data_IF_430064970241
#
_entry.id   IF_430064970241
#
_cell.length_a   1.000
_cell.length_b   1.000
_cell.length_c   1.000
_cell.angle_alpha   90.00
_cell.angle_beta   90.00
_cell.angle_gamma   90.00
#
_symmetry.space_group_name_H-M   'P 1'
#
loop_
_entity.id
_entity.type
_entity.pdbx_description
1 polymer ?
#
# COMPACT_ATOMS: atom_id res chain seq x y z
N UNK A 1 -3.83 -18.53 9.03
CA UNK A 1 -4.72 -17.08 9.71
C UNK A 1 -4.93 -16.95 10.54
N UNK A 2 -5.09 -15.57 11.64
CA UNK A 2 -5.74 -15.38 12.76
C UNK A 2 -6.57 -14.10 12.75
N UNK A 3 -7.79 -14.13 12.82
CA UNK A 3 -8.96 -13.07 12.72
C UNK A 3 -9.19 -13.11 14.09
N UNK A 4 -9.21 -11.90 14.64
CA UNK A 4 -10.11 -11.40 16.05
C UNK A 4 -11.72 -11.87 15.64
N UNK A 5 -12.11 -12.44 16.55
CA UNK A 5 -13.53 -13.09 16.30
C UNK A 5 -14.66 -12.19 15.93
N UNK A 6 -14.49 -10.80 16.56
CA UNK A 6 -15.24 -9.43 16.68
C UNK A 6 -15.33 -9.13 15.48
N UNK A 7 -14.18 -9.50 14.51
CA UNK A 7 -13.66 -8.34 13.30
C UNK A 7 -14.53 -7.99 11.97
N UNK A 8 -14.88 -6.97 11.27
CA UNK A 8 -15.84 -7.12 10.54
C UNK A 8 -15.12 -7.40 9.34
N UNK A 9 -14.63 -8.05 9.17
CA UNK A 9 -14.12 -9.01 8.17
C UNK A 9 -13.89 -9.81 8.01
N UNK A 10 -13.95 -10.87 9.23
CA UNK A 10 -13.95 -12.16 9.55
C UNK A 10 -14.41 -12.67 8.74
N UNK A 11 -15.48 -13.02 8.31
CA UNK A 11 -16.22 -13.70 7.03
C UNK A 11 -15.98 -13.14 5.48
N UNK A 12 -14.83 -12.53 5.43
CA UNK A 12 -14.89 -11.70 4.36
C UNK A 12 -13.50 -12.54 3.21
N UNK A 13 -13.92 -12.98 2.19
CA UNK A 13 -13.28 -14.21 1.42
C UNK A 13 -12.34 -13.52 0.90
N UNK A 14 -12.17 -12.11 0.52
CA UNK A 14 -11.24 -11.64 0.03
C UNK A 14 -9.69 -11.80 0.71
N UNK A 15 -10.07 -11.05 2.40
CA UNK A 15 -9.39 -11.44 3.32
C UNK A 15 -8.24 -12.32 3.02
N UNK A 16 -9.16 -13.73 3.28
CA UNK A 16 -8.89 -15.03 3.23
C UNK A 16 -7.69 -15.41 2.33
N UNK A 17 -8.33 -14.79 0.66
CA UNK A 17 -7.60 -15.40 -0.66
C UNK A 17 -6.27 -14.35 -0.64
N UNK A 18 -6.24 -12.94 -0.02
CA UNK A 18 -4.94 -12.02 0.16
C UNK A 18 -4.20 -12.71 1.30
N UNK A 19 -4.83 -13.45 2.28
CA UNK A 19 -4.05 -13.91 3.58
C UNK A 19 -2.91 -14.87 3.29
N UNK A 20 -3.69 -15.93 1.92
CA UNK A 20 -3.24 -16.99 1.60
C UNK A 20 -2.02 -16.64 0.85
N UNK A 21 -1.55 -15.52 0.11
CA UNK A 21 -0.48 -15.01 -0.67
C UNK A 21 1.01 -15.01 0.54
N UNK A 22 0.03 -14.16 1.42
CA UNK A 22 1.34 -14.37 2.68
C UNK A 22 1.83 -16.00 3.10
N UNK A 23 0.89 -16.27 3.41
CA UNK A 23 0.94 -17.85 3.88
C UNK A 23 1.83 -18.79 3.17
N UNK A 24 1.59 -18.86 1.89
CA UNK A 24 2.49 -19.28 0.96
C UNK A 24 4.24 -18.78 1.22
N UNK A 25 4.30 -17.80 1.26
CA UNK A 25 5.70 -17.32 1.36
C UNK A 25 6.19 -17.70 3.28
N UNK A 26 5.66 -18.51 4.18
CA UNK A 26 5.83 -19.01 5.34
C UNK A 26 5.08 -18.16 6.12
N UNK A 27 4.74 -17.30 6.12
CA UNK A 27 4.09 -16.23 7.15
C UNK A 27 3.01 -16.53 7.48
N UNK A 28 2.58 -15.81 8.69
CA UNK A 28 1.57 -15.81 9.56
C UNK A 28 0.79 -14.73 9.63
N UNK A 29 -0.66 -14.68 9.65
CA UNK A 29 -1.28 -13.51 8.99
C UNK A 29 -2.04 -13.05 10.08
N UNK A 30 -2.34 -12.04 11.05
CA UNK A 30 -3.01 -11.76 12.07
C UNK A 30 -3.83 -10.36 11.88
N UNK A 31 -5.35 -10.02 12.00
CA UNK A 31 -5.78 -9.63 11.71
C UNK A 31 -6.99 -9.17 12.92
N UNK A 32 -6.68 -7.69 13.43
CA UNK A 32 -6.96 -7.14 14.25
C UNK A 32 -7.38 -5.77 14.32
N UNK A 33 -8.03 -4.65 15.12
CA UNK A 33 -8.31 -3.45 15.04
C UNK A 33 -6.88 -2.86 15.56
N UNK A 34 -6.95 -1.82 15.21
CA UNK A 34 -5.49 -0.93 15.38
C UNK A 34 -3.72 -1.47 15.52
N UNK A 35 -4.06 -2.85 14.51
CA UNK A 35 -2.72 -3.50 13.88
C UNK A 35 -1.60 -2.30 13.16
N UNK A 36 -0.57 -2.73 13.81
CA UNK A 36 0.32 -1.29 12.73
C UNK A 36 0.86 -1.73 11.83
N UNK A 37 0.20 -2.53 11.03
CA UNK A 37 -0.12 -2.82 9.29
C UNK A 37 1.58 -2.75 8.71
N UNK A 38 2.16 -4.29 9.43
CA UNK A 38 3.79 -4.19 9.30
C UNK A 38 4.13 -6.10 8.53
N UNK A 39 4.79 -6.01 8.53
CA UNK A 39 5.36 -7.35 8.12
C UNK A 39 6.77 -7.66 9.67
N UNK A 40 6.50 -8.56 10.53
CA UNK A 40 7.60 -8.59 11.32
C UNK A 40 8.23 -9.99 11.38
N UNK A 41 9.34 -9.78 11.34
CA UNK A 41 10.45 -10.74 11.26
C UNK A 41 10.29 -11.42 12.93
N UNK A 42 10.03 -12.84 13.21
CA UNK A 42 9.98 -13.61 14.31
C UNK A 42 10.72 -14.96 14.82
N UNK A 43 11.37 -15.97 15.68
CA UNK A 43 11.94 -16.96 15.85
C UNK A 43 11.37 -17.45 14.88
N UNK A 44 10.72 -18.01 14.69
CA UNK A 44 9.52 -18.97 13.96
C UNK A 44 9.74 -18.48 12.60
N UNK A 45 9.95 -17.50 11.98
CA UNK A 45 9.58 -17.02 10.81
C UNK A 45 9.05 -15.42 10.44
N UNK A 46 7.82 -14.91 9.81
CA UNK A 46 7.23 -13.95 9.48
C UNK A 46 6.08 -13.49 10.28
N UNK A 47 5.62 -12.73 10.60
CA UNK A 47 4.32 -12.02 10.91
C UNK A 47 3.75 -10.79 10.14
N UNK A 48 2.43 -10.86 9.54
CA UNK A 48 1.98 -10.02 8.81
C UNK A 48 1.05 -9.45 10.09
N UNK A 49 0.53 -8.11 10.25
CA UNK A 49 -0.21 -7.90 11.43
C UNK A 49 -0.45 -6.41 10.46
N UNK A 50 -2.62 -6.39 10.50
CA UNK A 50 -2.97 -5.94 9.55
C UNK A 50 -4.08 -5.45 10.16
N UNK A 51 -4.85 -4.76 9.66
CA UNK A 51 -6.47 -3.77 10.86
C UNK A 51 -7.30 -4.60 9.61
N UNK A 52 -7.21 -5.27 8.18
CA UNK A 52 -7.79 -5.28 7.56
C UNK A 52 -7.82 -5.57 6.37
N UNK A 53 -8.31 -6.11 5.02
CA UNK A 53 -8.08 -6.15 3.53
C UNK A 53 -7.63 -4.57 3.14
N UNK A 54 -7.64 -4.18 3.28
CA UNK A 54 -7.02 -2.42 2.76
C UNK A 54 -5.66 -2.83 2.97
N UNK A 55 -5.25 -2.77 3.81
CA UNK A 55 -3.84 -3.01 4.35
C UNK A 55 -3.35 -4.19 3.95
N UNK A 56 -3.71 -5.11 4.69
CA UNK A 56 -3.23 -6.34 3.97
C UNK A 56 -2.83 -6.25 2.10
N UNK A 57 -3.46 -6.11 1.53
CA UNK A 57 -3.48 -5.51 -0.46
C UNK A 57 -2.04 -4.68 -0.26
N UNK A 58 -1.81 -3.89 0.52
CA UNK A 58 -0.92 -2.48 0.43
C UNK A 58 0.85 -3.31 1.05
N UNK A 59 0.65 -4.32 2.48
CA UNK A 59 1.35 -4.99 2.32
C UNK A 59 2.21 -5.93 1.85
N UNK A 60 0.80 -6.71 0.68
CA UNK A 60 0.83 -7.48 -0.17
C UNK A 60 2.07 -7.08 -1.06
N UNK A 61 1.60 -5.52 -1.86
CA UNK A 61 2.14 -4.35 -3.00
C UNK A 61 3.59 -4.62 -2.38
N UNK A 62 4.11 -4.13 -1.56
CA UNK A 62 5.50 -4.03 -0.94
C UNK A 62 5.49 -5.40 -1.01
N UNK A 63 5.69 -6.21 -0.02
CA UNK A 63 6.18 -7.48 0.09
C UNK A 63 6.44 -8.28 -2.04
N UNK A 64 5.52 -8.20 -2.49
CA UNK A 64 5.35 -8.11 -4.38
C UNK A 64 6.54 -6.98 -5.19
N UNK A 65 6.99 -6.23 -4.70
CA UNK A 65 7.89 -5.48 -4.90
C UNK A 65 9.35 -5.79 -4.10
N UNK A 66 9.46 -5.71 -3.03
CA UNK A 66 10.57 -6.83 -2.34
C UNK A 66 11.22 -7.97 -2.74
N UNK A 67 9.92 -8.79 -3.24
CA UNK A 67 10.42 -10.45 -3.81
C UNK A 67 10.72 -11.06 -2.57
N UNK A 68 10.80 -10.53 -1.43
CA UNK A 68 10.48 -11.81 -0.34
C UNK A 68 10.22 -11.17 0.48
N UNK A 69 10.24 -12.04 2.09
CA UNK A 69 9.66 -11.00 3.16
C UNK A 69 10.99 -10.47 4.04
N UNK A 70 10.63 -9.24 4.34
CA UNK A 70 11.61 -9.44 5.68
C UNK A 70 11.35 -7.94 6.39
N UNK A 71 11.34 -7.94 7.91
CA UNK A 71 10.54 -6.38 8.87
C UNK A 71 11.02 -5.65 7.80
N UNK A 72 9.70 -5.06 7.71
CA UNK A 72 8.81 -3.92 7.28
C UNK A 72 9.25 -3.54 5.74
N UNK A 73 9.38 -5.06 5.34
CA UNK A 73 9.93 -4.93 3.68
C UNK A 73 11.09 -4.40 3.17
N UNK A 74 12.09 -4.45 4.54
CA UNK A 74 13.80 -4.16 4.40
C UNK A 74 13.79 -2.81 4.23
N UNK A 75 12.81 -1.77 4.40
CA UNK A 75 12.89 -0.74 4.53
C UNK A 75 14.04 -0.19 5.09
N UNK A 76 15.23 0.68 4.67
CA UNK A 76 16.01 1.18 5.88
C UNK A 76 15.72 2.67 6.45
N UNK A 77 15.12 2.33 7.45
CA UNK A 77 14.88 3.80 8.25
C UNK A 77 16.27 4.82 8.33
N UNK A 78 17.40 4.47 8.19
CA UNK A 78 19.14 5.01 8.05
C UNK A 78 18.28 6.16 6.58
N UNK A 79 17.56 6.01 5.39
CA UNK A 79 17.05 6.41 4.62
C UNK A 79 16.24 7.92 4.70
N UNK A 80 15.46 7.60 6.15
CA UNK A 80 15.00 8.74 6.21
C UNK A 80 15.84 10.01 6.64
N UNK A 81 15.40 11.26 6.08
CA UNK A 81 13.89 11.63 5.21
C UNK A 81 14.72 11.13 3.93
N UNK A 82 13.45 10.57 3.53
CA UNK A 82 13.60 9.88 1.97
C UNK A 82 13.63 11.23 0.80
N UNK A 83 14.61 11.72 0.09
CA UNK A 83 14.99 12.23 -0.90
C UNK A 83 14.30 11.68 -2.42
N UNK A 84 13.37 12.18 -2.67
CA UNK A 84 12.37 11.44 -3.47
C UNK A 84 12.85 12.03 -5.15
N UNK A 85 14.02 12.90 -5.30
CA UNK A 85 14.83 13.75 -6.20
C UNK A 85 15.75 12.70 -7.38
N UNK A 86 16.17 11.74 -6.10
CA UNK A 86 17.26 10.52 -6.29
C UNK A 86 16.76 9.39 -6.43
N UNK A 87 17.25 8.64 -7.06
CA UNK A 87 17.14 7.43 -7.83
C UNK A 87 16.13 5.86 -6.59
N UNK A 88 16.98 6.27 -5.46
CA UNK A 88 16.10 5.16 -4.34
C UNK A 88 15.33 5.66 -4.12
N UNK A 89 15.16 6.78 -3.72
CA UNK A 89 14.10 8.12 -3.35
C UNK A 89 12.88 7.88 -4.01
N UNK A 90 12.58 8.05 -5.30
CA UNK A 90 12.05 7.80 -6.29
C UNK A 90 11.61 6.51 -6.31
N UNK A 91 12.29 5.35 -5.89
CA UNK A 91 11.85 3.98 -5.88
C UNK A 91 10.82 3.50 -5.12
N UNK A 92 10.94 4.27 -3.73
CA UNK A 92 10.34 4.05 -2.65
C UNK A 92 9.01 4.79 -3.11
N UNK A 93 9.05 6.13 -3.07
CA UNK A 93 8.20 6.98 -3.44
C UNK A 93 6.98 6.35 -4.47
N UNK A 94 7.64 5.53 -5.36
CA UNK A 94 6.63 4.41 -6.27
C UNK A 94 6.57 3.46 -5.78
N UNK A 95 6.99 2.81 -5.24
CA UNK A 95 6.64 1.68 -4.28
C UNK A 95 5.34 1.90 -3.26
N UNK A 96 5.43 3.15 -2.56
CA UNK A 96 4.25 3.57 -1.46
C UNK A 96 2.93 3.92 -2.64
N UNK A 97 3.40 4.76 -3.69
CA UNK A 97 2.18 4.93 -4.00
C UNK A 97 1.29 4.46 -5.07
N UNK A 98 2.20 3.18 -5.20
CA UNK A 98 1.62 1.79 -5.56
C UNK A 98 0.75 1.00 -4.94
N UNK A 99 1.13 0.69 -3.28
CA UNK A 99 0.93 0.40 -2.62
C UNK A 99 -0.41 1.19 -2.09
N UNK A 100 -0.58 2.36 -2.38
CA UNK A 100 -1.83 2.83 -1.63
C UNK A 100 -2.81 2.77 -2.71
N UNK A 101 -2.25 2.95 -4.11
CA UNK A 101 -3.62 2.50 -5.09
C UNK A 101 -3.78 1.14 -5.15
N UNK A 102 -2.88 0.07 -5.14
CA UNK A 102 -3.56 -1.04 -5.11
C UNK A 102 -4.61 -1.76 -3.64
N UNK A 103 -4.39 -0.65 -2.49
CA UNK A 103 -5.31 -1.03 -1.24
C UNK A 103 -6.77 0.08 -2.08
N UNK A 104 -6.73 0.86 -2.31
CA UNK A 104 -7.59 1.25 -2.70
C UNK A 104 -8.89 0.63 -3.48
N UNK A 105 -7.85 -0.02 -4.71
CA UNK A 105 -8.52 -0.67 -5.72
C UNK A 105 -9.24 -1.94 -5.36
N UNK A 106 -8.71 -2.76 -3.89
CA UNK A 106 -8.91 -3.89 -3.98
C UNK A 106 -9.84 -3.67 -2.20
N UNK A 107 -9.81 -2.62 -2.05
CA UNK A 107 -10.75 -2.47 -0.41
C UNK A 107 -12.15 -2.09 -0.83
N UNK A 108 -13.19 -2.31 0.41
CA UNK A 108 -14.63 -1.67 0.06
C UNK A 108 -14.79 -0.62 0.43
N UNK A 109 -13.59 0.23 1.53
CA UNK A 109 -13.47 2.06 1.80
C UNK A 109 -13.72 2.57 0.55
N UNK A 110 -14.20 3.81 0.87
CA UNK A 110 -14.10 5.10 0.10
C UNK A 110 -12.56 5.22 -0.62
N UNK A 111 -12.62 5.21 -2.30
CA UNK A 111 -11.11 5.20 -2.11
C UNK A 111 -10.76 6.49 -2.20
N UNK A 112 -11.28 7.98 -2.20
CA UNK A 112 -10.36 8.89 -1.97
C UNK A 112 -10.53 9.00 -0.68
N UNK A 113 -11.68 9.23 0.17
CA UNK A 113 -11.04 9.12 2.02
C UNK A 113 -9.64 8.30 2.36
N UNK A 114 -9.87 6.84 1.38
CA UNK A 114 -8.90 6.05 2.29
C UNK A 114 -7.15 6.34 1.83
N UNK A 115 -7.38 6.68 0.24
CA UNK A 115 -5.95 7.19 -0.42
C UNK A 115 -5.73 8.50 0.37
N UNK A 116 -5.78 9.54 0.53
CA UNK A 116 -6.09 10.41 1.42
C UNK A 116 -5.69 10.17 3.04
N UNK A 117 -6.02 9.73 3.67
CA UNK A 117 -5.39 8.59 5.36
C UNK A 117 -4.23 8.14 4.87
N UNK A 118 -3.56 7.08 3.85
CA UNK A 118 -2.86 6.82 3.47
C UNK A 118 -1.42 7.61 3.45
N UNK A 119 -1.92 9.08 2.29
CA UNK A 119 -1.17 9.79 2.08
C UNK A 119 -0.32 10.29 3.18
N UNK A 120 -1.91 10.35 4.16
CA UNK A 120 -1.43 11.42 5.10
C UNK A 120 -0.87 10.92 6.26
N UNK A 121 -0.42 9.87 6.51
CA UNK A 121 1.15 9.16 7.28
C UNK A 121 2.38 9.56 6.82
N UNK A 122 2.67 9.66 5.42
CA UNK A 122 3.48 9.27 4.99
C UNK A 122 4.56 10.69 5.25
N UNK A 123 4.12 12.18 5.86
CA UNK A 123 5.12 12.94 6.32
C UNK A 123 6.57 12.66 6.72
N UNK A 124 6.24 12.16 7.85
CA UNK A 124 7.39 11.39 8.38
C UNK A 124 8.46 10.89 7.70
N UNK A 125 8.40 10.31 6.39
CA UNK A 125 9.50 9.77 6.01
C UNK A 125 10.05 10.55 4.43
N UNK A 126 9.01 11.42 4.59
CA UNK A 126 10.10 12.45 3.98
C UNK A 126 10.48 13.84 4.47
N UNK A 127 11.00 13.49 5.72
CA UNK A 127 10.81 14.53 6.86
C UNK A 127 9.80 16.51 6.26
N UNK A 128 9.12 16.07 5.86
CA UNK A 128 8.15 17.01 5.90
C UNK A 128 7.14 17.16 7.26
N UNK A 129 6.73 18.56 7.79
CA UNK A 129 6.33 18.91 8.83
C UNK A 129 4.69 18.54 8.78
N UNK A 130 4.08 18.17 7.32
CA UNK A 130 2.78 18.04 7.31
C UNK A 130 2.09 17.36 5.95
N UNK A 131 0.86 17.02 5.77
CA UNK A 131 1.03 16.72 4.23
C UNK A 131 1.04 17.79 3.24
N UNK A 132 1.00 18.99 3.46
CA UNK A 132 1.21 19.97 2.16
C UNK A 132 2.25 20.11 2.07
N UNK A 133 3.16 19.97 2.70
CA UNK A 133 4.80 19.99 2.53
C UNK A 133 5.27 18.40 1.91
N UNK A 134 4.77 17.54 2.02
CA UNK A 134 5.13 16.33 1.49
C UNK A 134 4.94 16.43 -0.10
N UNK A 135 3.49 16.98 -0.08
CA UNK A 135 3.03 17.06 -1.39
C UNK A 135 3.89 18.10 -2.06
N UNK A 136 3.89 19.08 -1.78
CA UNK A 136 5.35 19.78 -2.15
C UNK A 136 6.40 19.86 -2.60
N UNK A 137 6.82 18.43 -1.81
CA UNK A 137 8.31 17.85 -2.27
C UNK A 137 8.02 16.38 -3.19
N UNK A 138 6.74 15.69 -3.07
CA UNK A 138 6.79 14.64 -4.52
C UNK A 138 6.53 15.05 -5.38
N UNK A 139 4.99 16.13 -5.29
CA UNK A 139 4.14 15.80 -6.86
C UNK A 139 5.43 16.88 -7.83
N UNK A 140 6.22 17.37 -8.21
CA UNK A 140 7.03 17.33 -9.01
C UNK A 140 7.72 16.46 -9.34
N UNK A 141 8.35 15.04 -8.50
CA UNK A 141 8.80 13.94 -9.02
C UNK A 141 7.63 13.04 -9.67
N UNK A 142 6.65 13.20 -8.94
CA UNK A 142 5.57 12.40 -9.28
C UNK A 142 5.08 12.28 -10.96
N UNK A 143 5.10 14.39 -11.58
CA UNK A 143 4.94 14.96 -12.72
C UNK A 143 6.10 14.00 -13.67
N UNK A 144 7.35 14.69 -12.98
CA UNK A 144 8.52 14.63 -13.98
C UNK A 144 8.77 12.85 -14.39
N UNK A 145 8.19 11.78 -13.64
CA UNK A 145 8.58 10.51 -13.57
C UNK A 145 7.33 9.67 -14.02
N UNK A 146 6.22 10.49 -14.46
CA UNK A 146 4.64 9.74 -14.19
C UNK A 146 4.64 8.37 -15.39
N UNK A 147 5.49 8.43 -16.51
CA UNK A 147 5.75 7.42 -17.46
C UNK A 147 6.52 6.44 -16.41
N UNK A 148 7.11 6.02 -15.62
CA UNK A 148 7.94 5.27 -14.36
C UNK A 148 6.89 4.81 -13.87
N UNK A 149 6.47 5.64 -12.80
CA UNK A 149 5.36 5.69 -11.88
C UNK A 149 3.96 4.49 -12.90
N UNK A 150 3.53 4.62 -13.70
CA UNK A 150 2.63 3.56 -14.64
C UNK A 150 3.09 2.31 -15.03
N UNK A 151 4.23 2.11 -15.45
CA UNK A 151 5.28 1.38 -15.61
C UNK A 151 5.21 0.36 -14.21
N UNK A 152 5.84 1.16 -13.37
CA UNK A 152 5.93 0.53 -12.39
C UNK A 152 4.90 -0.17 -11.94
N UNK A 153 3.77 0.53 -11.60
CA UNK A 153 2.28 0.24 -11.11
C UNK A 153 1.84 -1.23 -12.13
N UNK A 154 1.86 -1.19 -13.41
CA UNK A 154 1.49 -2.29 -14.18
C UNK A 154 2.00 -3.23 -13.95
N UNK A 155 3.43 -3.15 -13.58
CA UNK A 155 4.13 -4.54 -13.22
C UNK A 155 3.90 -5.44 -11.63
N UNK A 156 3.12 -4.43 -10.65
CA UNK A 156 2.61 -4.81 -9.57
C UNK A 156 1.33 -5.29 -9.55
N UNK A 157 0.57 -4.90 -10.16
CA UNK A 157 -0.71 -5.11 -10.48
C UNK A 157 -0.86 -6.72 -11.38
N UNK A 158 -0.04 -6.81 -12.07
CA UNK A 158 0.49 -7.98 -12.78
C UNK A 158 1.29 -9.19 -11.54
N UNK A 159 1.99 -8.66 -10.48
CA UNK A 159 2.33 -9.58 -9.92
C UNK A 159 1.14 -10.46 -8.94
N UNK A 160 0.64 -8.98 -8.53
CA UNK A 160 -0.21 -9.59 -7.59
C UNK A 160 -1.34 -10.24 -8.48
N UNK A 161 -1.59 -10.36 -9.40
CA UNK A 161 -2.85 -11.61 -10.05
C UNK A 161 -2.03 -12.99 -10.02
N UNK A 162 -0.86 -12.93 -10.50
CA UNK A 162 -0.07 -14.15 -10.33
C UNK A 162 0.18 -14.53 -9.31
N UNK A 163 0.19 -13.74 -8.03
CA UNK A 163 0.17 -14.34 -6.42
C UNK A 163 -0.95 -14.79 -6.25
N UNK A 164 -2.18 -13.88 -6.71
CA UNK A 164 -3.41 -14.51 -6.53
C UNK A 164 -3.86 -15.73 -7.47
N UNK A 165 -3.54 -15.59 -8.38
CA UNK A 165 -3.38 -17.25 -9.03
C UNK A 165 -2.92 -17.95 -8.77
N UNK A 166 -1.97 -18.59 -7.94
CA UNK A 166 -0.60 -19.60 -7.67
C UNK A 166 -1.64 -19.41 -5.84
N UNK A 167 -2.33 -19.15 -4.94
CA UNK A 167 -3.09 -19.19 -3.93
C UNK A 167 -4.23 -19.65 -4.55
N UNK A 168 -4.88 -20.03 -5.62
CA UNK A 168 -6.31 -20.72 -5.96
C UNK A 168 -7.20 -19.37 -6.07
N UNK A 169 -7.10 -18.01 -5.89
CA UNK A 169 -7.96 -16.86 -5.87
C UNK A 169 -8.90 -17.07 -7.14
N UNK A 170 -10.33 -17.26 -6.75
CA UNK A 170 -11.44 -17.23 -7.96
C UNK A 170 -11.33 -15.96 -9.06
N UNK A 171 -11.75 -15.96 -10.37
CA UNK A 171 -11.47 -14.74 -11.11
C UNK A 171 -11.99 -13.38 -10.55
N UNK A 172 -12.75 -13.47 -9.97
CA UNK A 172 -13.75 -12.66 -9.09
C UNK A 172 -12.87 -11.83 -7.94
N UNK A 173 -12.29 -12.39 -7.04
CA UNK A 173 -11.16 -11.95 -6.01
C UNK A 173 -10.30 -11.47 -6.62
N UNK A 174 -9.83 -11.99 -7.70
CA UNK A 174 -8.78 -11.06 -8.67
C UNK A 174 -8.91 -9.68 -9.25
N UNK A 175 -10.36 -9.55 -9.36
CA UNK A 175 -10.31 -8.46 -9.86
C UNK A 175 -10.97 -7.05 -8.86
N UNK A 176 -10.67 -6.13 -9.61
CA UNK A 176 -10.03 -4.68 -8.53
C UNK A 176 -12.23 -4.37 -8.50
N UNK A 177 -12.33 -4.16 -6.83
CA UNK A 177 -13.45 -3.53 -6.82
C UNK A 177 -13.35 -2.51 -7.63
N UNK A 178 -12.86 -1.47 -7.61
CA UNK A 178 -13.13 -0.13 -7.74
C UNK A 178 -12.06 -0.31 -9.19
N UNK A 179 -11.93 0.68 -10.37
CA UNK A 179 -11.79 0.81 -11.36
C UNK A 179 -10.63 1.91 -10.74
N UNK A 180 -9.93 2.36 -10.57
CA UNK A 180 -8.85 3.50 -10.34
C UNK A 180 -7.53 3.28 -11.50
N UNK A 181 -7.10 5.07 -11.27
CA UNK A 181 -5.99 5.11 -12.37
C UNK A 181 -5.43 6.00 -10.92
N UNK A 182 -4.06 5.53 -10.91
CA UNK A 182 -3.13 6.27 -9.74
C UNK A 182 -2.81 7.38 -10.20
N UNK A 183 -2.81 8.26 -11.35
CA UNK A 183 -2.72 9.17 -11.99
C UNK A 183 -3.68 10.34 -11.28
N UNK A 184 -5.30 9.84 -11.58
CA UNK A 184 -5.77 10.19 -11.65
C UNK A 184 -6.17 10.59 -9.87
N UNK A 185 -6.03 9.17 -9.09
CA UNK A 185 -6.28 9.74 -7.66
C UNK A 185 -4.98 10.84 -6.58
N UNK A 186 -4.30 10.74 -7.42
CA UNK A 186 -3.13 11.48 -7.38
C UNK A 186 -2.73 13.13 -7.32
N UNK A 187 -3.77 13.47 -8.77
CA UNK A 187 -4.15 14.34 -9.23
C UNK A 187 -5.37 14.94 -8.10
N UNK A 188 -6.35 14.03 -7.97
CA UNK A 188 -7.20 14.32 -7.02
C UNK A 188 -6.88 14.87 -5.75
N UNK A 189 -5.83 14.07 -5.26
CA UNK A 189 -5.56 14.60 -3.84
C UNK A 189 -5.17 15.75 -4.10
N UNK A 190 -4.21 15.67 -4.71
CA UNK A 190 -3.34 17.71 -4.67
C UNK A 190 -4.39 18.15 -5.04
N UNK A 191 -5.33 18.88 -5.56
CA UNK A 191 -6.27 19.32 -6.10
C UNK A 191 -7.21 19.64 -4.73
N UNK A 192 -7.52 18.42 -3.88
CA UNK A 192 -8.13 18.81 -2.58
C UNK A 192 -7.97 19.10 -1.86
N UNK A 193 -6.07 19.23 -1.72
CA UNK A 193 -5.56 19.91 -0.87
C UNK A 193 -4.92 21.31 -1.04
N UNK A 194 -5.00 21.30 -2.13
CA UNK A 194 -5.29 22.63 -2.83
C UNK A 194 -6.29 23.83 -2.53
N UNK A 195 -7.47 23.25 -2.57
CA UNK A 195 -8.62 23.84 -2.29
C UNK A 195 -9.03 23.87 -0.78
N UNK A 196 -8.92 22.83 0.36
CA UNK A 196 -8.75 22.93 1.43
C UNK A 196 -7.75 23.73 2.31
N UNK A 197 -6.52 24.16 1.28
CA UNK A 197 -5.44 25.34 1.59
C UNK A 197 -5.96 26.84 1.45
N UNK A 198 -7.44 26.98 0.38
CA UNK A 198 -7.62 28.47 -0.07
C UNK A 198 -8.69 28.80 1.14
N UNK A 199 -9.50 27.92 2.18
CA UNK A 199 -10.41 27.99 3.35
C UNK A 199 -9.19 28.74 4.47
N UNK A 200 -9.95 30.28 4.43
CA UNK A 200 -8.95 31.55 5.71
C UNK A 200 -9.71 30.51 7.31
#
# INVERSE_FOLDING_TARGET
>A
MEIAAAHPEAGCPRLRAYARVFEAWGARVRVFEGADNCVRRTPSGFVVEVEGTANLVHEIAHALVAGRLEDDHGFDYGKIPVDPTRAEGRAILFDELTACAMSCAFSRRDVHAWFREQIGIQHVFYGAADVHELVARTAPVVVAHAHGLRAFERRVRARFDRALVAVGAPAWIRRPIASICLDDLWKHHVEELERGASMP
#
